data_IF_028142645867
#
_entry.id   IF_028142645867
#
_cell.length_a   1.000
_cell.length_b   1.000
_cell.length_c   1.000
_cell.angle_alpha   90.00
_cell.angle_beta   90.00
_cell.angle_gamma   90.00
#
_symmetry.space_group_name_H-M   'P 1'
#
loop_
_entity.id
_entity.type
_entity.pdbx_description
1 polymer ?
#
# COMPACT_ATOMS: atom_id res chain seq x y z
N UNK A 1 -45.16 30.70 57.96
CA UNK A 1 -44.17 31.88 58.29
C UNK A 1 -43.58 32.38 57.51
N UNK A 2 -44.40 33.85 57.22
CA UNK A 2 -43.60 34.90 56.25
C UNK A 2 -42.86 35.46 57.33
N UNK A 3 -42.08 36.40 55.93
CA UNK A 3 -41.31 37.33 55.71
C UNK A 3 -40.47 37.85 55.20
N UNK A 4 -40.69 38.32 53.94
CA UNK A 4 -40.56 39.34 52.84
C UNK A 4 -38.83 39.94 53.63
N UNK A 5 -37.61 40.36 52.50
CA UNK A 5 -38.08 41.59 51.99
C UNK A 5 -36.83 41.89 51.03
N UNK A 6 -36.63 42.69 50.28
CA UNK A 6 -35.56 43.22 49.33
C UNK A 6 -34.26 43.18 48.99
N UNK A 7 -33.42 43.76 47.89
CA UNK A 7 -33.46 44.39 46.91
C UNK A 7 -32.43 45.23 46.38
N UNK A 8 -31.87 45.25 45.03
CA UNK A 8 -30.81 46.29 44.94
C UNK A 8 -29.54 45.99 44.83
N UNK A 9 -28.57 45.36 43.70
CA UNK A 9 -27.39 46.61 43.54
C UNK A 9 -27.00 46.33 42.00
N UNK A 10 -26.57 47.05 41.36
CA UNK A 10 -26.27 47.69 39.49
C UNK A 10 -25.32 46.98 39.46
N UNK A 11 -24.67 46.20 37.70
CA UNK A 11 -23.72 46.05 37.79
C UNK A 11 -22.11 47.37 37.75
N UNK A 12 -20.89 46.30 37.83
CA UNK A 12 -20.20 46.68 37.27
C UNK A 12 -19.77 45.87 35.49
N UNK A 13 -19.47 46.12 34.27
CA UNK A 13 -18.90 45.01 33.48
C UNK A 13 -17.58 45.21 33.92
N UNK A 14 -17.19 44.03 33.91
CA UNK A 14 -15.56 43.22 33.97
C UNK A 14 -15.57 42.74 32.35
N UNK A 15 -15.07 43.01 31.53
CA UNK A 15 -14.59 42.57 29.95
C UNK A 15 -13.04 42.18 30.36
N UNK A 16 -12.77 41.07 30.71
CA UNK A 16 -11.37 40.44 30.68
C UNK A 16 -11.41 39.49 29.24
N UNK A 17 -11.32 39.84 28.49
CA UNK A 17 -10.69 38.45 27.26
C UNK A 17 -9.00 38.38 27.24
N UNK A 18 -8.71 37.29 27.64
CA UNK A 18 -7.81 36.52 27.12
C UNK A 18 -7.73 35.31 27.82
N UNK A 19 -8.12 34.36 27.57
CA UNK A 19 -8.05 32.70 27.02
C UNK A 19 -7.33 32.21 26.05
N UNK A 20 -6.13 32.45 25.97
CA UNK A 20 -5.12 31.67 25.02
C UNK A 20 -5.05 30.30 25.19
N UNK A 21 -6.51 29.60 24.47
CA UNK A 21 -6.47 27.92 24.76
C UNK A 21 -4.82 27.99 23.92
N UNK A 22 -3.92 27.57 24.76
CA UNK A 22 -2.37 26.45 24.16
C UNK A 22 -3.34 25.28 23.75
N UNK A 23 -3.33 25.21 22.85
CA UNK A 23 -4.21 23.61 22.10
C UNK A 23 -2.73 22.69 22.55
N UNK A 24 -2.02 21.97 23.10
CA UNK A 24 -1.43 21.18 23.04
C UNK A 24 -1.55 20.20 22.18
N UNK A 25 -1.22 20.32 20.96
CA UNK A 25 -0.79 19.24 19.82
C UNK A 25 -0.41 18.03 20.56
N UNK A 26 -0.91 17.05 21.11
CA UNK A 26 -0.46 15.97 21.70
C UNK A 26 0.39 15.22 20.33
N UNK A 27 1.48 15.33 19.20
CA UNK A 27 1.59 14.26 18.36
C UNK A 27 2.18 13.79 19.41
N UNK A 28 1.50 12.20 19.19
CA UNK A 28 2.02 10.94 19.44
C UNK A 28 2.45 10.21 18.84
N UNK A 29 4.28 10.53 19.10
CA UNK A 29 5.56 10.13 18.38
C UNK A 29 4.82 8.48 18.43
N UNK A 30 3.82 7.84 17.08
CA UNK A 30 4.34 6.28 16.76
C UNK A 30 6.00 6.13 16.66
N UNK A 31 6.61 5.35 17.32
CA UNK A 31 7.95 4.69 16.81
C UNK A 31 7.48 3.08 16.32
N UNK A 32 7.82 3.42 15.21
CA UNK A 32 8.05 2.31 14.21
C UNK A 32 9.08 2.56 12.92
N UNK A 33 10.29 2.23 13.39
CA UNK A 33 11.45 2.34 12.08
C UNK A 33 10.80 1.24 10.78
N UNK A 34 9.97 1.87 10.25
CA UNK A 34 9.90 1.61 9.12
C UNK A 34 10.35 2.60 7.79
N UNK A 35 10.90 2.67 7.24
CA UNK A 35 11.69 3.88 6.05
C UNK A 35 9.51 3.55 4.91
N UNK A 36 9.71 5.46 5.20
CA UNK A 36 8.01 5.34 4.72
C UNK A 36 8.01 5.26 3.13
N UNK A 37 7.46 4.02 2.63
CA UNK A 37 7.27 3.70 1.97
C UNK A 37 6.50 4.72 0.97
N UNK A 38 6.52 4.71 -0.51
CA UNK A 38 5.75 5.41 -1.40
C UNK A 38 4.32 5.50 -1.57
N UNK A 39 3.20 6.09 -1.52
CA UNK A 39 2.23 6.22 -0.98
C UNK A 39 1.24 5.34 -2.54
N UNK A 40 0.10 5.08 -2.26
CA UNK A 40 -0.23 4.39 -3.31
C UNK A 40 -0.53 4.94 -4.58
N UNK A 41 -0.23 4.12 -5.82
CA UNK A 41 -0.15 4.59 -7.28
C UNK A 41 -1.33 3.88 -7.92
N UNK A 42 -2.35 4.67 -9.01
CA UNK A 42 -3.50 4.59 -9.49
C UNK A 42 -3.87 4.12 -10.84
N UNK A 43 -5.12 3.40 -11.31
CA UNK A 43 -4.76 2.58 -12.16
C UNK A 43 -4.78 3.40 -13.57
N UNK A 44 -3.39 3.19 -14.19
CA UNK A 44 -3.58 4.39 -15.83
C UNK A 44 -4.15 3.01 -16.71
N UNK A 45 -4.98 1.88 -17.25
CA UNK A 45 -5.44 1.30 -18.12
C UNK A 45 -7.19 1.17 -17.83
N UNK A 46 -8.04 1.23 -18.95
CA UNK A 46 -9.33 0.71 -18.68
C UNK A 46 -9.83 -0.18 -17.90
N UNK A 47 -9.15 -1.54 -17.61
CA UNK A 47 -9.72 -2.39 -16.60
C UNK A 47 -9.13 -2.09 -15.00
N UNK A 48 -7.87 -1.40 -14.86
CA UNK A 48 -7.62 -0.67 -13.68
C UNK A 48 -8.16 0.54 -13.28
N UNK A 49 -9.04 0.87 -13.94
CA UNK A 49 -9.92 2.67 -13.61
C UNK A 49 -10.38 2.22 -12.02
N UNK A 50 -10.29 3.19 -11.30
CA UNK A 50 -10.78 3.48 -10.23
C UNK A 50 -10.72 2.13 -9.11
N UNK A 51 -8.76 1.38 -9.22
CA UNK A 51 -8.19 0.90 -8.22
C UNK A 51 -7.20 1.27 -8.09
N UNK A 52 -6.66 1.32 -6.76
CA UNK A 52 -5.02 1.89 -6.79
C UNK A 52 -4.00 0.25 -5.83
N UNK A 53 -3.13 0.40 -6.62
CA UNK A 53 -2.00 -0.28 -6.40
C UNK A 53 -1.01 0.36 -4.79
N UNK A 54 -0.72 -0.93 -4.03
CA UNK A 54 0.10 0.05 -3.09
C UNK A 54 1.34 -1.28 -2.32
N UNK A 55 2.54 -1.05 -1.82
CA UNK A 55 3.56 -1.46 -1.81
C UNK A 55 3.35 -1.36 -0.30
N UNK A 56 3.64 -2.82 0.71
CA UNK A 56 3.03 -2.73 2.09
C UNK A 56 4.48 -3.33 2.83
N UNK A 57 5.62 -4.15 2.52
CA UNK A 57 6.56 -4.41 2.62
C UNK A 57 7.77 -5.21 2.02
N UNK A 58 8.72 -4.52 2.13
CA UNK A 58 9.82 -5.10 1.34
C UNK A 58 10.74 -5.65 2.34
N UNK A 59 10.73 -6.92 1.63
CA UNK A 59 12.36 -7.28 2.73
C UNK A 59 13.00 -8.06 1.53
N UNK A 60 14.60 -8.09 2.18
CA UNK A 60 15.77 -8.77 1.49
C UNK A 60 15.84 -10.07 2.86
N UNK A 61 16.54 -11.21 1.62
CA UNK A 61 16.80 -11.94 2.50
C UNK A 61 18.24 -12.28 3.02
N UNK A 62 18.42 -12.79 4.33
CA UNK A 62 19.59 -12.61 4.68
C UNK A 62 20.67 -13.19 3.56
N UNK A 63 20.71 -14.33 2.41
CA UNK A 63 21.77 -14.25 1.51
C UNK A 63 21.34 -12.95 0.53
N UNK A 64 20.91 -11.96 0.76
CA UNK A 64 20.97 -10.77 0.03
C UNK A 64 20.68 -10.47 -1.27
N UNK A 65 20.33 -11.82 -1.97
CA UNK A 65 19.85 -12.18 -3.38
C UNK A 65 18.55 -12.13 -4.09
N UNK A 66 17.35 -12.14 -2.69
CA UNK A 66 15.79 -12.38 -3.11
C UNK A 66 15.50 -11.52 -1.96
N UNK A 67 14.80 -10.80 -2.62
CA UNK A 67 13.57 -9.76 -2.50
C UNK A 67 11.91 -10.56 -2.36
N UNK A 68 11.45 -10.16 -1.12
CA UNK A 68 9.82 -10.42 -0.81
C UNK A 68 9.20 -9.35 -0.63
N UNK A 69 8.22 -8.70 -1.43
CA UNK A 69 7.59 -8.05 -1.65
C UNK A 69 5.97 -8.56 -1.27
N UNK A 70 5.04 -7.59 -0.43
CA UNK A 70 4.01 -7.56 -0.19
C UNK A 70 3.05 -6.19 -0.64
N UNK A 71 2.55 -6.40 -1.27
CA UNK A 71 1.52 -5.53 -2.05
C UNK A 71 -0.08 -5.62 -2.10
N UNK A 72 -0.73 -4.91 -1.71
CA UNK A 72 -2.32 -5.08 -2.43
C UNK A 72 -2.72 -3.70 -3.25
N UNK A 73 -3.94 -4.33 -3.70
CA UNK A 73 -4.92 -3.38 -5.26
C UNK A 73 -6.34 -3.44 -3.89
N UNK A 74 -6.50 -1.51 -3.79
CA UNK A 74 -7.62 -1.67 -3.33
C UNK A 74 -8.83 -1.08 -4.48
N UNK A 75 -10.12 -1.27 -4.46
CA UNK A 75 -11.09 -0.85 -5.30
C UNK A 75 -12.32 -0.41 -4.50
N UNK A 76 -12.27 0.85 -5.20
CA UNK A 76 -13.09 2.15 -5.22
C UNK A 76 -14.08 2.30 -5.74
N UNK A 77 -14.56 1.59 -6.51
CA UNK A 77 -15.27 1.33 -7.70
C UNK A 77 -16.90 0.95 -7.01
N UNK A 78 -18.18 0.76 -7.29
CA UNK A 78 -19.25 0.17 -7.16
C UNK A 78 -19.16 -1.19 -7.35
N UNK A 79 -18.31 -1.64 -7.74
CA UNK A 79 -18.44 -3.63 -8.22
C UNK A 79 -17.16 -4.32 -8.51
N UNK A 80 -17.26 -5.41 -7.95
CA UNK A 80 -16.31 -6.17 -7.91
C UNK A 80 -15.27 -6.42 -9.32
N UNK A 81 -13.97 -6.44 -9.01
CA UNK A 81 -13.37 -6.76 -10.38
C UNK A 81 -12.53 -7.86 -10.09
N UNK A 82 -12.00 -8.77 -11.22
CA UNK A 82 -11.84 -9.67 -11.32
C UNK A 82 -10.34 -9.35 -11.98
N UNK A 83 -9.00 -10.09 -11.44
CA UNK A 83 -7.93 -9.06 -11.78
C UNK A 83 -7.14 -9.89 -12.80
N UNK A 84 -7.84 -10.36 -13.86
CA UNK A 84 -7.42 -11.65 -14.67
C UNK A 84 -6.12 -11.27 -15.85
N UNK A 85 -5.92 -9.82 -16.12
CA UNK A 85 -5.07 -9.21 -16.28
C UNK A 85 -3.53 -9.31 -16.26
N UNK A 86 -3.49 -9.15 -15.34
CA UNK A 86 -1.86 -9.75 -13.95
C UNK A 86 -1.79 -11.10 -14.49
N UNK A 87 -2.53 -11.87 -15.01
CA UNK A 87 -1.65 -13.37 -14.95
C UNK A 87 -0.33 -13.82 -15.90
N UNK A 88 -0.44 -12.38 -17.24
CA UNK A 88 1.13 -12.45 -17.89
C UNK A 88 1.39 -13.62 -18.47
N UNK A 89 0.50 -14.63 -19.17
CA UNK A 89 0.58 -15.79 -19.59
C UNK A 89 1.20 -16.23 -20.97
N UNK A 90 0.72 -14.54 -21.69
CA UNK A 90 0.46 -14.19 -23.14
C UNK A 90 2.30 -14.03 -23.22
N UNK A 91 3.04 -13.66 -22.29
CA UNK A 91 4.49 -12.57 -22.95
C UNK A 91 5.37 -13.74 -22.59
N UNK A 92 5.26 -14.34 -20.95
CA UNK A 92 6.00 -15.20 -20.63
C UNK A 92 5.89 -16.66 -20.11
N UNK A 93 6.66 -17.54 -19.95
CA UNK A 93 6.43 -19.15 -20.27
C UNK A 93 6.20 -19.48 -18.59
N UNK A 94 5.40 -18.71 -17.81
CA UNK A 94 4.80 -19.11 -16.37
C UNK A 94 3.97 -19.64 -16.87
N UNK A 95 3.50 -21.03 -15.77
CA UNK A 95 2.36 -21.65 -15.78
C UNK A 95 1.31 -21.60 -14.96
N UNK A 96 0.19 -22.09 -14.81
CA UNK A 96 -0.69 -22.09 -13.53
C UNK A 96 -1.49 -20.23 -13.49
N UNK A 97 -2.01 -20.29 -13.02
CA UNK A 97 -2.97 -18.57 -12.75
C UNK A 97 -2.66 -18.18 -11.48
N UNK A 98 -1.44 -17.34 -11.69
CA UNK A 98 -0.73 -16.52 -10.54
C UNK A 98 -0.69 -15.10 -11.20
N UNK A 99 -0.40 -14.28 -10.59
CA UNK A 99 0.28 -12.60 -10.88
C UNK A 99 1.37 -12.61 -11.06
N UNK A 100 1.76 -13.16 -12.35
CA UNK A 100 3.69 -13.42 -12.23
C UNK A 100 3.57 -12.24 -13.61
N UNK A 101 2.88 -11.05 -13.55
CA UNK A 101 2.89 -9.91 -14.68
C UNK A 101 3.40 -9.20 -13.63
N UNK A 102 3.54 -9.10 -11.93
CA UNK A 102 3.99 -8.08 -11.26
C UNK A 102 5.34 -8.01 -11.70
N UNK A 103 6.23 -7.22 -11.97
CA UNK A 103 7.89 -7.08 -11.64
C UNK A 103 8.21 -5.55 -11.34
N UNK A 104 9.36 -6.02 -10.84
CA UNK A 104 10.50 -4.72 -9.94
C UNK A 104 11.34 -4.45 -11.20
N UNK A 105 12.07 -2.70 -11.09
CA UNK A 105 12.44 -2.17 -11.63
C UNK A 105 13.89 -2.09 -11.25
N UNK A 106 14.99 -2.34 -11.33
CA UNK A 106 16.23 -1.58 -10.42
C UNK A 106 16.66 -0.25 -11.40
N UNK A 107 16.42 0.70 -11.10
CA UNK A 107 16.46 2.39 -11.39
C UNK A 107 17.75 2.62 -11.90
N UNK A 108 18.93 1.86 -10.95
CA UNK A 108 20.68 1.86 -11.21
C UNK A 108 21.00 1.52 -12.62
N UNK A 109 20.28 0.41 -13.43
CA UNK A 109 20.86 -0.50 -14.33
C UNK A 109 19.34 -0.53 -15.43
N UNK A 110 18.44 0.14 -14.89
CA UNK A 110 16.88 -0.43 -15.72
C UNK A 110 16.70 -1.97 -16.32
N UNK A 111 17.22 -2.64 -15.13
CA UNK A 111 17.08 -3.97 -14.92
C UNK A 111 15.53 -4.19 -14.72
N UNK A 112 14.83 -4.90 -15.48
CA UNK A 112 13.11 -5.95 -15.01
C UNK A 112 13.76 -6.88 -14.47
N UNK A 113 13.03 -7.58 -13.11
CA UNK A 113 13.30 -8.23 -12.63
C UNK A 113 11.71 -9.00 -12.59
N UNK A 114 11.64 -10.58 -12.95
CA UNK A 114 10.17 -10.86 -13.22
C UNK A 114 10.26 -11.48 -11.65
N UNK A 115 9.09 -12.74 -11.25
CA UNK A 115 9.21 -13.51 -10.38
C UNK A 115 9.96 -14.46 -10.14
N UNK A 116 10.23 -15.04 -9.36
CA UNK A 116 11.02 -16.18 -9.12
C UNK A 116 10.60 -16.91 -9.74
N UNK A 117 10.87 -18.02 -10.77
CA UNK A 117 10.43 -19.54 -11.14
C UNK A 117 10.49 -20.79 -10.57
N UNK A 118 9.81 -21.55 -10.21
CA UNK A 118 10.17 -22.44 -9.51
C UNK A 118 10.71 -23.81 -10.76
N UNK A 119 10.95 -24.80 -9.91
CA UNK A 119 10.99 -26.09 -10.81
C UNK A 119 10.18 -26.79 -12.27
N UNK A 120 8.72 -26.14 -11.86
CA UNK A 120 7.69 -26.85 -12.65
C UNK A 120 7.15 -25.21 -13.77
N UNK A 121 8.08 -24.18 -13.63
CA UNK A 121 7.57 -23.25 -14.59
C UNK A 121 6.49 -22.26 -13.46
N UNK A 122 6.13 -22.34 -12.43
CA UNK A 122 5.04 -21.70 -11.50
C UNK A 122 6.05 -20.51 -11.18
N UNK A 123 5.19 -19.32 -11.22
CA UNK A 123 5.58 -18.47 -9.69
C UNK A 123 5.98 -18.57 -8.67
N UNK A 124 6.93 -17.77 -7.72
CA UNK A 124 6.85 -17.69 -6.61
C UNK A 124 6.16 -16.63 -6.38
N UNK A 125 4.97 -16.79 -6.26
CA UNK A 125 4.18 -15.15 -6.25
C UNK A 125 2.46 -15.56 -5.95
N UNK A 126 1.96 -14.25 -5.42
CA UNK A 126 0.68 -14.98 -5.01
C UNK A 126 -0.20 -15.94 -6.49
N UNK A 127 -1.02 -16.14 -5.92
CA UNK A 127 -1.98 -17.43 -6.75
C UNK A 127 -2.45 -18.69 -6.67
N UNK A 128 -2.29 -19.75 -7.50
CA UNK A 128 -2.89 -20.93 -7.51
C UNK A 128 -2.43 -21.84 -5.93
N UNK A 129 -1.53 -21.87 -5.63
CA UNK A 129 -0.70 -22.23 -4.41
C UNK A 129 -1.32 -22.10 -2.68
N UNK A 130 -2.18 -20.29 -2.98
CA UNK A 130 -2.94 -20.27 -1.65
C UNK A 130 -4.18 -20.32 -1.45
N UNK A 131 -4.84 -20.95 -0.63
CA UNK A 131 -6.07 -20.61 -0.50
C UNK A 131 -6.72 -20.37 0.24
N UNK A 132 -5.93 -18.53 0.25
CA UNK A 132 -6.35 -17.46 0.16
C UNK A 132 -6.33 -16.55 -0.93
N UNK A 133 -5.99 -16.92 -2.08
CA UNK A 133 -5.65 -15.99 -3.17
C UNK A 133 -6.86 -15.48 -3.63
N UNK A 134 -7.34 -14.23 -3.91
CA UNK A 134 -8.53 -14.02 -4.65
C UNK A 134 -7.82 -12.96 -5.77
N UNK A 135 -8.91 -13.78 -6.73
CA UNK A 135 -8.75 -13.27 -8.53
C UNK A 135 -9.18 -12.44 -8.72
N UNK A 136 -10.22 -11.48 -7.69
CA UNK A 136 -11.16 -10.57 -7.77
C UNK A 136 -10.85 -9.17 -6.50
N UNK A 137 -11.37 -8.49 -6.75
CA UNK A 137 -10.91 -7.27 -5.48
C UNK A 137 -12.59 -6.67 -5.35
N UNK A 138 -13.32 -7.52 -4.03
CA UNK A 138 -14.38 -6.91 -4.15
C UNK A 138 -15.14 -4.94 -3.97
N UNK A 139 -16.14 -4.68 -4.37
CA UNK A 139 -16.59 -3.10 -4.07
C UNK A 139 -15.79 -2.62 -2.87
N UNK A 140 -15.59 -1.88 -2.84
CA UNK A 140 -14.66 -1.00 -2.01
C UNK A 140 -14.22 -1.70 -0.53
N UNK A 141 -13.08 -2.53 -0.93
CA UNK A 141 -12.61 -3.59 -0.60
C UNK A 141 -11.13 -3.34 -1.25
N UNK A 142 -10.41 -4.72 -0.11
CA UNK A 142 -8.49 -4.30 -0.67
C UNK A 142 -8.53 -5.89 -0.29
N UNK A 143 -7.63 -6.32 -1.10
CA UNK A 143 -7.26 -7.59 -1.39
C UNK A 143 -5.25 -7.66 -1.59
N UNK A 144 -4.62 -8.27 -0.32
CA UNK A 144 -3.19 -8.23 -0.76
C UNK A 144 -2.70 -9.57 -1.18
N UNK A 145 -1.17 -9.23 -1.47
CA UNK A 145 -0.77 -10.42 -1.98
C UNK A 145 0.72 -10.03 -2.24
N UNK A 146 1.38 -11.15 -2.69
CA UNK A 146 3.15 -11.24 -2.99
C UNK A 146 3.98 -11.58 -3.56
N UNK A 147 4.88 -11.56 -4.08
CA UNK A 147 5.94 -11.86 -4.97
C UNK A 147 7.23 -11.65 -4.64
N UNK A 148 7.79 -13.05 -4.92
CA UNK A 148 9.33 -13.03 -4.55
C UNK A 148 9.97 -12.98 -5.70
N UNK A 149 11.72 -12.22 -5.68
CA UNK A 149 12.30 -11.56 -6.88
C UNK A 149 13.67 -11.94 -6.19
N UNK A 150 14.50 -12.16 -7.36
CA UNK A 150 15.81 -12.64 -7.54
C UNK A 150 16.44 -11.42 -8.04
N UNK A 151 17.56 -10.85 -7.41
CA UNK A 151 18.44 -9.45 -7.74
C UNK A 151 19.82 -9.87 -7.06
N UNK A 152 20.32 -8.76 -7.59
CA UNK A 152 21.92 -8.65 -7.33
C UNK A 152 21.67 -8.05 -5.97
N UNK A 153 22.79 -8.26 -4.81
CA UNK A 153 22.80 -7.93 -3.37
C UNK A 153 22.95 -6.03 -3.06
N UNK A 154 23.26 -5.53 -4.33
CA UNK A 154 23.65 -3.96 -3.92
C UNK A 154 22.76 -3.18 -4.97
N UNK A 155 21.48 -3.69 -5.26
CA UNK A 155 20.00 -2.99 -5.50
C UNK A 155 19.79 -1.91 -4.01
N UNK A 156 19.62 -0.96 -3.55
CA UNK A 156 19.16 -0.84 -2.33
C UNK A 156 17.29 -0.40 -3.00
N UNK A 157 17.11 0.38 -3.98
CA UNK A 157 15.46 0.82 -4.49
C UNK A 157 15.57 0.01 -5.24
N UNK A 158 14.11 0.36 -5.62
CA UNK A 158 13.37 -0.45 -6.85
C UNK A 158 12.16 0.35 -6.89
N UNK A 159 11.83 0.44 -7.97
CA UNK A 159 10.53 0.40 -8.79
C UNK A 159 9.68 -0.80 -9.09
N UNK A 160 8.27 -1.41 -8.73
CA UNK A 160 7.21 -1.82 -8.16
C UNK A 160 6.11 -1.49 -9.72
N UNK A 161 6.28 -2.67 -10.73
CA UNK A 161 5.28 -2.52 -11.65
C UNK A 161 4.31 -3.39 -11.47
N UNK A 162 3.37 -2.53 -11.41
CA UNK A 162 1.91 -4.03 -11.42
C UNK A 162 1.42 -3.37 -12.80
N UNK A 163 1.01 -4.68 -13.45
CA UNK A 163 0.26 -4.12 -14.73
C UNK A 163 -1.26 -3.14 -14.86
N UNK A 164 -1.13 -2.08 -15.53
CA UNK A 164 -2.17 -1.55 -15.61
C UNK A 164 -2.37 0.19 -14.61
N UNK A 165 -1.43 -0.27 -13.72
CA UNK A 165 -0.82 0.93 -12.66
C UNK A 165 0.12 1.62 -13.32
N UNK A 166 0.03 3.09 -12.46
CA UNK A 166 1.66 3.54 -12.65
C UNK A 166 2.60 3.03 -11.81
N UNK A 167 3.98 2.96 -12.22
CA UNK A 167 4.90 2.38 -11.27
C UNK A 167 5.05 3.09 -10.05
N UNK A 168 5.29 2.57 -9.08
CA UNK A 168 5.83 2.62 -7.47
C UNK A 168 7.13 3.02 -7.39
N UNK A 169 7.67 4.03 -7.75
CA UNK A 169 9.08 4.67 -7.72
C UNK A 169 9.57 4.41 -6.42
N UNK A 170 11.39 4.49 -6.50
CA UNK A 170 12.32 5.03 -5.11
C UNK A 170 11.68 4.11 -3.98
N UNK A 171 11.14 2.54 -3.83
CA UNK A 171 11.12 2.02 -3.09
C UNK A 171 12.52 1.38 -2.22
N UNK A 172 12.45 1.73 -0.89
CA UNK A 172 13.46 1.11 -0.14
C UNK A 172 13.25 -0.77 0.34
N UNK A 173 14.89 -0.87 0.11
CA UNK A 173 14.59 -2.60 0.79
C UNK A 173 15.21 -2.68 2.11
N UNK A 174 13.86 -3.14 3.02
CA UNK A 174 14.77 -3.68 4.26
C UNK A 174 15.43 -4.86 4.31
#
# INVERSE_FOLDING_TARGET
>A
MVITVRSFRKNPLIILTCTAILSLASSSVNAENGEDLPGPAEGNEPESQGLTVEAKKIKRNEGGNLISIDWSISNETDSDVALTWLHEKQTYTYNGDYYSGVTIVDPNTDTRHHPLMDQSGECVCAGNTSSRFYNQVVSGGESAYWSLFSTPSDVETLTLEVPGFEPIEDIPID
#
